data_IF_949555279111
#
_entry.id   IF_949555279111
#
_cell.length_a   1.000
_cell.length_b   1.000
_cell.length_c   1.000
_cell.angle_alpha   90.00
_cell.angle_beta   90.00
_cell.angle_gamma   90.00
#
_symmetry.space_group_name_H-M   'P 1'
#
loop_
_entity.id
_entity.type
_entity.pdbx_description
1 polymer ?
#
# COMPACT_ATOMS: atom_id res chain seq x y z
N UNK A 1 30.46 -38.28 -20.11
CA UNK A 1 31.49 -37.04 -21.21
C UNK A 1 30.11 -36.87 -22.12
N UNK A 2 30.17 -37.56 -23.13
CA UNK A 2 29.36 -37.70 -24.36
C UNK A 2 28.21 -37.62 -24.34
N UNK A 3 26.96 -38.31 -23.09
CA UNK A 3 25.63 -38.04 -22.55
C UNK A 3 25.32 -36.55 -21.70
N UNK A 4 26.32 -35.94 -21.31
CA UNK A 4 26.25 -35.29 -20.22
C UNK A 4 26.58 -33.68 -21.28
N UNK A 5 27.16 -33.13 -22.09
CA UNK A 5 27.19 -32.73 -23.19
C UNK A 5 25.88 -32.55 -24.03
N UNK A 6 25.10 -33.66 -24.34
CA UNK A 6 24.07 -33.95 -25.05
C UNK A 6 22.90 -33.50 -24.18
N UNK A 7 23.17 -33.37 -22.98
CA UNK A 7 22.38 -32.99 -22.28
C UNK A 7 22.03 -31.04 -21.56
N UNK A 8 23.29 -30.88 -21.64
CA UNK A 8 23.63 -29.38 -21.66
C UNK A 8 23.27 -28.65 -22.90
N UNK A 9 23.42 -29.35 -23.81
CA UNK A 9 23.74 -28.76 -25.43
C UNK A 9 21.56 -28.82 -25.18
N UNK A 10 20.72 -29.47 -24.77
CA UNK A 10 19.51 -29.79 -24.82
C UNK A 10 19.04 -28.33 -23.94
N UNK A 11 19.47 -28.05 -22.79
CA UNK A 11 18.61 -27.08 -21.83
C UNK A 11 18.93 -26.09 -22.49
N UNK A 12 20.62 -26.13 -23.08
CA UNK A 12 21.31 -24.37 -23.92
C UNK A 12 20.15 -23.74 -25.22
N UNK A 13 19.51 -25.26 -25.63
CA UNK A 13 18.72 -24.43 -26.75
C UNK A 13 17.14 -24.32 -26.58
N UNK A 14 16.72 -25.22 -25.41
CA UNK A 14 15.69 -24.44 -24.63
C UNK A 14 15.43 -22.87 -24.13
N UNK A 15 16.84 -22.52 -23.21
CA UNK A 15 16.77 -21.21 -23.08
C UNK A 15 17.15 -20.29 -23.78
N UNK A 16 17.56 -20.17 -25.15
CA UNK A 16 18.22 -19.51 -25.93
C UNK A 16 16.80 -19.15 -26.97
N UNK A 17 16.00 -20.21 -27.22
CA UNK A 17 14.30 -20.18 -27.58
C UNK A 17 14.00 -19.28 -26.69
N UNK A 18 13.55 -19.55 -25.36
CA UNK A 18 12.89 -19.05 -24.42
C UNK A 18 13.18 -17.63 -24.02
N UNK A 19 14.91 -16.98 -24.37
CA UNK A 19 15.11 -15.85 -24.11
C UNK A 19 14.59 -15.14 -25.89
N UNK A 20 14.52 -15.93 -26.91
CA UNK A 20 13.69 -14.88 -28.11
C UNK A 20 12.59 -14.62 -27.65
N UNK A 21 11.81 -15.65 -26.95
CA UNK A 21 10.80 -15.77 -26.60
C UNK A 21 9.76 -14.37 -26.02
N UNK A 22 10.84 -14.22 -24.71
CA UNK A 22 10.55 -12.88 -23.67
C UNK A 22 10.99 -11.80 -24.56
N UNK A 23 12.29 -11.84 -25.13
CA UNK A 23 12.65 -10.78 -25.83
C UNK A 23 11.49 -9.74 -26.99
N UNK A 24 11.04 -10.61 -27.49
CA UNK A 24 9.59 -10.34 -28.11
C UNK A 24 8.50 -9.86 -27.35
N UNK A 25 8.38 -10.71 -26.27
CA UNK A 25 7.26 -10.07 -25.47
C UNK A 25 7.23 -8.84 -25.07
N UNK A 26 8.86 -8.70 -24.37
CA UNK A 26 8.78 -6.92 -24.09
C UNK A 26 8.81 -5.82 -25.30
N UNK A 27 9.35 -6.43 -26.36
CA UNK A 27 9.27 -5.22 -27.50
C UNK A 27 7.44 -5.32 -27.62
N UNK A 28 6.90 -6.28 -27.90
CA UNK A 28 5.40 -6.34 -28.11
C UNK A 28 4.95 -4.76 -26.95
N UNK A 29 5.19 -5.15 -25.37
CA UNK A 29 5.07 -4.04 -24.76
C UNK A 29 5.07 -2.86 -24.72
N UNK A 30 6.34 -2.60 -24.88
CA UNK A 30 6.91 -1.58 -25.36
C UNK A 30 6.06 -0.77 -26.52
N UNK A 31 6.27 -1.43 -27.62
CA UNK A 31 5.81 -0.71 -28.96
C UNK A 31 4.43 -0.98 -28.66
N UNK A 32 3.35 -1.22 -28.47
CA UNK A 32 2.30 -2.04 -27.58
C UNK A 32 1.48 -2.74 -29.00
N UNK A 33 0.32 -2.81 -28.42
CA UNK A 33 -0.58 -3.23 -29.94
C UNK A 33 -1.35 -2.50 -30.91
N UNK A 34 -1.22 -2.31 -32.19
CA UNK A 34 -1.40 -1.32 -33.19
C UNK A 34 -3.21 -0.88 -32.57
N UNK A 35 -3.17 0.53 -31.97
CA UNK A 35 -4.08 1.37 -31.46
C UNK A 35 -4.33 1.36 -30.47
N UNK A 36 -3.70 0.60 -29.33
CA UNK A 36 -3.61 1.26 -27.64
C UNK A 36 -1.85 1.43 -27.51
N UNK A 37 -1.56 2.37 -26.94
CA UNK A 37 -0.40 3.18 -27.23
C UNK A 37 0.86 2.27 -26.23
N UNK A 38 1.72 1.70 -26.42
CA UNK A 38 2.57 1.00 -25.58
C UNK A 38 3.17 1.85 -24.66
N UNK A 39 4.35 1.15 -23.88
CA UNK A 39 5.39 2.09 -22.71
C UNK A 39 6.12 2.62 -23.14
N UNK A 40 6.19 2.94 -24.74
CA UNK A 40 7.07 3.89 -25.26
C UNK A 40 6.67 5.22 -25.75
N UNK A 41 5.28 5.13 -25.43
CA UNK A 41 4.23 6.55 -25.73
C UNK A 41 4.05 7.24 -24.69
N UNK A 42 4.04 8.66 -24.63
CA UNK A 42 3.47 9.55 -23.50
C UNK A 42 2.15 9.20 -23.13
N UNK A 43 1.81 8.91 -21.75
CA UNK A 43 0.00 8.94 -21.33
C UNK A 43 -0.38 9.78 -22.00
N UNK A 44 -0.42 10.76 -22.20
CA UNK A 44 -1.17 11.72 -22.99
C UNK A 44 -1.35 10.91 -24.41
N UNK A 45 -0.27 10.90 -25.25
CA UNK A 45 -0.38 10.06 -26.67
C UNK A 45 -1.66 8.93 -26.14
N UNK A 46 -1.77 8.52 -25.46
CA UNK A 46 -2.22 6.66 -25.17
C UNK A 46 -3.74 7.41 -24.60
N UNK A 47 -4.02 8.36 -24.09
CA UNK A 47 -5.52 8.84 -23.59
C UNK A 47 -5.80 9.85 -25.73
N UNK A 48 -5.01 10.20 -26.08
CA UNK A 48 -5.51 10.49 -27.23
C UNK A 48 -5.97 12.59 -26.96
N UNK A 49 -5.69 12.56 -26.00
CA UNK A 49 -6.16 14.01 -25.45
C UNK A 49 -4.74 15.11 -25.32
N UNK A 50 -5.46 16.46 -25.88
CA UNK A 50 -4.44 17.98 -26.12
C UNK A 50 -4.08 18.28 -24.64
N UNK A 51 -4.65 17.89 -23.11
CA UNK A 51 -4.32 18.42 -22.04
C UNK A 51 -4.89 17.24 -21.16
N UNK A 52 -3.83 17.48 -19.89
CA UNK A 52 -3.71 16.32 -19.15
C UNK A 52 -5.25 16.67 -18.43
N UNK A 53 -5.99 17.54 -18.25
CA UNK A 53 -7.05 18.16 -17.38
C UNK A 53 -8.23 16.95 -18.36
N UNK A 54 -8.54 16.21 -18.41
CA UNK A 54 -9.67 14.98 -18.97
C UNK A 54 -11.05 15.44 -18.92
N UNK A 55 -12.27 14.99 -19.47
CA UNK A 55 -13.36 14.90 -19.26
C UNK A 55 -14.00 13.90 -18.63
N UNK A 56 -13.55 13.23 -18.91
CA UNK A 56 -13.86 11.88 -18.56
C UNK A 56 -13.11 10.92 -17.37
N UNK A 57 -12.58 11.28 -16.10
CA UNK A 57 -12.17 10.87 -15.23
C UNK A 57 -11.91 9.43 -15.50
N UNK A 58 -12.95 8.14 -16.03
CA UNK A 58 -12.97 7.52 -16.07
C UNK A 58 -11.89 6.56 -16.80
N UNK A 59 -11.81 7.03 -18.36
CA UNK A 59 -11.08 6.70 -19.10
C UNK A 59 -9.30 6.67 -18.44
N UNK A 60 -9.48 8.08 -17.73
CA UNK A 60 -7.64 7.93 -16.75
C UNK A 60 -7.44 6.53 -16.16
N UNK A 61 -8.33 6.36 -15.05
CA UNK A 61 -8.63 5.13 -14.41
C UNK A 61 -8.20 4.20 -15.46
N UNK A 62 -8.42 3.88 -16.43
CA UNK A 62 -8.70 2.83 -17.05
C UNK A 62 -7.37 2.59 -18.11
N UNK A 63 -6.89 3.53 -18.48
CA UNK A 63 -5.34 3.45 -19.31
C UNK A 63 -4.35 3.82 -18.31
N UNK A 64 -4.63 4.25 -17.10
CA UNK A 64 -3.73 4.09 -15.90
C UNK A 64 -3.41 2.96 -15.46
N UNK A 65 -4.49 1.81 -15.17
CA UNK A 65 -4.71 0.55 -14.91
C UNK A 65 -4.07 -0.38 -15.89
N UNK A 66 -4.37 -0.18 -16.84
CA UNK A 66 -3.69 -1.10 -18.13
C UNK A 66 -2.24 -0.75 -18.36
N UNK A 67 -1.89 0.20 -18.16
CA UNK A 67 -0.32 0.81 -18.16
C UNK A 67 0.65 0.09 -17.27
N UNK A 68 -0.40 0.20 -16.27
CA UNK A 68 0.21 -0.51 -14.79
C UNK A 68 0.73 -1.73 -14.54
N UNK A 69 -0.09 -3.05 -15.36
CA UNK A 69 -0.23 -3.85 -15.89
C UNK A 69 0.38 -4.06 -16.88
N UNK A 70 0.92 -3.21 -17.95
CA UNK A 70 1.94 -3.60 -18.81
C UNK A 70 3.54 -3.23 -18.55
N UNK A 71 3.67 -2.27 -17.40
CA UNK A 71 4.48 -2.12 -16.35
C UNK A 71 4.98 -3.68 -15.44
N UNK A 72 3.86 -3.93 -14.71
CA UNK A 72 4.64 -4.77 -14.33
C UNK A 72 4.80 -6.33 -15.40
N UNK A 73 4.61 -6.39 -16.00
CA UNK A 73 4.35 -7.64 -17.01
C UNK A 73 5.92 -7.25 -17.66
N UNK A 74 6.25 -6.59 -18.31
CA UNK A 74 7.50 -6.00 -18.86
C UNK A 74 8.57 -6.13 -17.47
N UNK A 75 8.09 -5.98 -16.31
CA UNK A 75 9.26 -5.96 -15.31
C UNK A 75 9.83 -7.72 -15.05
N UNK A 76 8.66 -7.69 -15.08
CA UNK A 76 8.48 -9.86 -14.81
C UNK A 76 9.22 -10.08 -15.91
N UNK A 77 9.28 -9.91 -16.85
CA UNK A 77 9.95 -10.89 -18.07
C UNK A 77 11.25 -10.30 -17.99
N UNK A 78 11.51 -8.70 -17.95
CA UNK A 78 13.40 -8.59 -17.66
C UNK A 78 14.00 -9.41 -16.37
N UNK A 79 12.66 -9.49 -15.07
CA UNK A 79 13.58 -10.56 -14.32
C UNK A 79 13.79 -11.66 -14.44
N UNK A 80 12.44 -12.52 -15.42
CA UNK A 80 12.50 -13.76 -16.29
C UNK A 80 14.42 -13.82 -17.12
N UNK A 81 14.15 -12.77 -17.53
CA UNK A 81 15.30 -12.79 -19.12
C UNK A 81 16.70 -12.89 -18.33
N UNK A 82 16.93 -11.78 -16.85
CA UNK A 82 17.82 -12.11 -16.32
C UNK A 82 18.46 -13.57 -15.72
N UNK A 83 17.24 -14.64 -15.10
CA UNK A 83 17.52 -15.83 -14.60
C UNK A 83 17.85 -16.49 -16.05
N UNK A 84 17.60 -16.12 -17.41
CA UNK A 84 17.83 -16.97 -18.41
C UNK A 84 19.26 -16.76 -18.27
N UNK A 85 20.20 -15.54 -18.58
CA UNK A 85 20.92 -15.11 -19.16
C UNK A 85 22.13 -15.64 -17.61
N UNK A 86 21.92 -15.82 -16.69
CA UNK A 86 22.42 -16.27 -15.27
C UNK A 86 22.69 -17.97 -15.86
N UNK A 87 21.41 -18.85 -16.26
CA UNK A 87 20.93 -20.35 -16.54
C UNK A 87 22.40 -20.19 -17.61
N UNK A 88 22.18 -19.60 -18.70
CA UNK A 88 24.07 -19.63 -19.69
C UNK A 88 24.59 -19.51 -19.97
N UNK A 89 25.38 -18.63 -18.85
CA UNK A 89 26.56 -18.23 -17.94
C UNK A 89 26.69 -19.55 -17.63
N UNK A 90 25.54 -19.81 -16.59
CA UNK A 90 26.34 -21.29 -15.76
C UNK A 90 27.09 -22.10 -16.84
N UNK A 91 25.89 -22.92 -17.71
CA UNK A 91 26.65 -23.87 -19.04
C UNK A 91 27.41 -23.51 -19.27
N UNK A 92 28.12 -22.36 -19.94
CA UNK A 92 29.59 -22.14 -19.91
C UNK A 92 30.40 -22.39 -19.01
N UNK A 93 30.14 -21.64 -17.99
CA UNK A 93 31.22 -21.75 -16.37
C UNK A 93 30.96 -23.56 -16.31
N UNK A 94 30.26 -24.48 -16.70
CA UNK A 94 30.09 -25.48 -16.38
C UNK A 94 29.47 -26.07 -14.72
N UNK A 95 28.89 -24.92 -14.27
CA UNK A 95 27.94 -25.05 -12.63
C UNK A 95 27.12 -25.15 -12.62
N UNK A 96 25.87 -25.32 -14.05
CA UNK A 96 24.85 -25.33 -14.47
C UNK A 96 23.87 -26.56 -13.59
N UNK A 97 22.82 -26.29 -13.02
CA UNK A 97 22.27 -28.16 -12.07
C UNK A 97 22.95 -27.89 -10.93
N UNK A 98 23.20 -26.68 -10.55
CA UNK A 98 23.85 -26.43 -8.96
C UNK A 98 23.26 -25.74 -8.00
N UNK A 99 22.17 -25.51 -6.91
CA UNK A 99 21.56 -24.56 -6.25
C UNK A 99 22.64 -23.58 -5.89
N UNK A 100 22.76 -22.12 -6.21
CA UNK A 100 23.56 -21.35 -5.55
C UNK A 100 23.52 -21.31 -4.07
N UNK A 101 22.23 -21.81 -3.35
CA UNK A 101 22.70 -21.48 -1.75
C UNK A 101 22.90 -22.56 -1.19
N UNK A 102 22.99 -23.89 -1.46
CA UNK A 102 23.35 -24.98 -0.81
C UNK A 102 24.44 -26.05 -1.60
N UNK A 103 24.79 -25.60 -2.85
CA UNK A 103 25.54 -26.08 -3.51
C UNK A 103 24.99 -28.01 -4.19
N UNK A 104 23.48 -28.46 -3.88
CA UNK A 104 23.18 -29.43 -3.75
C UNK A 104 22.23 -29.30 -5.55
N UNK A 105 22.43 -30.33 -6.39
CA UNK A 105 21.99 -30.80 -7.39
C UNK A 105 20.65 -30.55 -7.33
N UNK A 106 20.25 -30.17 -8.40
CA UNK A 106 18.34 -29.65 -8.82
C UNK A 106 17.99 -30.65 -9.41
N UNK A 107 17.39 -31.36 -9.19
CA UNK A 107 16.58 -32.06 -9.86
C UNK A 107 16.19 -31.90 -11.32
N UNK A 108 16.96 -33.53 -11.92
CA UNK A 108 16.63 -33.07 -13.81
C UNK A 108 15.10 -32.91 -13.77
N UNK A 109 13.75 -33.43 -13.26
CA UNK A 109 12.87 -32.66 -13.39
C UNK A 109 12.20 -31.51 -13.02
N UNK A 110 12.70 -30.83 -12.55
CA UNK A 110 12.18 -28.94 -12.25
C UNK A 110 13.58 -28.90 -13.30
N UNK A 111 13.98 -29.10 -13.83
CA UNK A 111 14.90 -28.48 -14.49
C UNK A 111 14.55 -27.99 -16.06
N UNK A 112 13.81 -29.73 -16.16
CA UNK A 112 12.94 -29.75 -17.34
C UNK A 112 12.06 -28.61 -17.90
N UNK A 113 11.03 -28.80 -16.49
CA UNK A 113 10.05 -27.63 -16.23
C UNK A 113 10.41 -26.07 -15.93
N UNK A 114 11.73 -25.82 -15.32
CA UNK A 114 11.98 -24.81 -15.30
C UNK A 114 13.29 -24.33 -15.40
N UNK A 115 13.99 -24.25 -16.58
CA UNK A 115 15.38 -24.33 -17.09
C UNK A 115 16.00 -23.35 -16.67
N UNK A 116 15.92 -22.43 -16.39
CA UNK A 116 16.03 -20.87 -16.00
C UNK A 116 15.82 -20.97 -14.58
N UNK A 117 16.17 -21.93 -13.43
CA UNK A 117 15.91 -22.08 -12.06
C UNK A 117 17.34 -21.83 -11.40
N UNK A 118 17.86 -21.30 -10.50
CA UNK A 118 19.03 -21.44 -9.74
C UNK A 118 19.13 -22.16 -8.38
N UNK A 119 18.06 -22.21 -7.95
CA UNK A 119 17.93 -22.86 -6.81
C UNK A 119 17.15 -24.47 -6.78
N UNK A 120 17.59 -25.02 -5.42
CA UNK A 120 16.35 -26.29 -5.37
C UNK A 120 15.45 -25.88 -4.75
N UNK A 121 14.20 -26.88 -4.60
CA UNK A 121 12.97 -26.57 -4.26
C UNK A 121 13.19 -26.31 -2.80
N UNK A 122 13.81 -27.07 -1.80
CA UNK A 122 14.15 -26.42 -0.53
C UNK A 122 14.11 -25.32 -0.16
N UNK A 123 15.51 -24.64 -1.14
CA UNK A 123 15.98 -23.64 -0.80
C UNK A 123 14.95 -22.26 -1.39
N UNK A 124 13.96 -23.04 -1.80
CA UNK A 124 13.17 -22.09 -2.71
C UNK A 124 12.23 -21.91 -2.03
N UNK A 125 11.57 -22.85 -1.12
CA UNK A 125 10.19 -22.91 -0.27
C UNK A 125 10.75 -22.09 1.31
N UNK A 126 11.87 -22.40 1.75
CA UNK A 126 12.61 -21.40 2.74
C UNK A 126 13.17 -20.10 2.38
N UNK A 127 12.91 -19.83 1.24
CA UNK A 127 12.85 -18.13 0.78
C UNK A 127 11.78 -17.53 0.44
N UNK A 128 10.82 -18.14 -0.29
CA UNK A 128 9.42 -17.62 -0.17
C UNK A 128 9.01 -17.78 1.19
N UNK A 129 8.90 -18.75 2.43
CA UNK A 129 8.24 -19.03 3.76
C UNK A 129 8.80 -17.55 4.72
N UNK A 130 10.19 -17.41 4.26
CA UNK A 130 10.51 -16.04 4.70
C UNK A 130 9.78 -14.76 4.75
N UNK A 131 8.75 -14.59 5.75
CA UNK A 131 8.55 -13.23 5.84
C UNK A 131 9.51 -12.28 6.34
N UNK A 132 10.32 -11.78 5.92
CA UNK A 132 11.29 -10.51 6.86
C UNK A 132 10.18 -9.81 7.54
N UNK A 133 11.29 -9.98 8.85
CA UNK A 133 10.32 -8.45 9.68
C UNK A 133 9.77 -7.35 8.64
N UNK A 134 8.62 -6.88 8.61
CA UNK A 134 8.09 -5.90 7.66
C UNK A 134 8.87 -5.00 8.41
N UNK A 135 10.10 -3.83 7.66
CA UNK A 135 10.57 -2.90 8.37
C UNK A 135 9.49 -1.93 8.19
N UNK A 136 8.43 -2.13 9.00
CA UNK A 136 7.10 -1.41 9.20
C UNK A 136 8.12 0.04 9.14
N UNK A 137 7.97 1.09 8.83
CA UNK A 137 8.50 2.36 8.20
C UNK A 137 9.07 2.86 9.35
N UNK A 138 9.98 3.53 9.79
CA UNK A 138 10.95 3.61 11.01
C UNK A 138 9.48 4.91 11.88
N UNK A 139 9.13 5.89 10.67
CA UNK A 139 7.74 6.55 11.06
C UNK A 139 7.04 5.87 12.04
N UNK A 140 6.74 4.60 12.41
CA UNK A 140 6.30 3.73 13.20
C UNK A 140 6.60 3.85 14.35
N UNK A 141 8.41 3.58 14.79
CA UNK A 141 8.80 3.88 15.86
C UNK A 141 8.41 5.07 16.61
N UNK A 142 8.26 5.92 15.93
CA UNK A 142 7.40 7.16 16.64
C UNK A 142 6.69 7.58 16.70
N UNK A 143 5.29 6.40 16.08
CA UNK A 143 3.87 6.60 15.98
C UNK A 143 3.63 6.45 17.51
N UNK A 144 4.19 7.30 18.64
CA UNK A 144 3.59 7.06 19.95
C UNK A 144 2.49 8.15 20.05
N UNK A 145 2.14 8.51 21.46
CA UNK A 145 1.63 9.46 21.68
C UNK A 145 2.02 11.05 21.77
N UNK A 146 2.09 12.42 20.79
CA UNK A 146 0.54 12.22 20.79
C UNK A 146 -0.46 11.46 18.99
N UNK A 147 0.49 10.55 18.07
CA UNK A 147 0.21 10.14 17.20
C UNK A 147 0.08 8.63 17.09
N UNK A 148 -0.34 8.25 18.13
CA UNK A 148 -0.42 6.90 17.76
C UNK A 148 -2.48 7.30 17.64
N UNK A 149 -3.08 6.03 17.30
CA UNK A 149 -4.29 5.94 17.13
C UNK A 149 -5.04 5.32 18.83
N UNK A 150 -4.85 6.18 19.73
CA UNK A 150 -5.93 6.30 21.46
C UNK A 150 -6.59 7.18 20.99
N UNK A 151 -7.49 6.44 21.80
CA UNK A 151 -9.00 7.48 22.44
C UNK A 151 -8.64 7.22 23.82
N UNK A 152 -8.50 8.43 24.46
CA UNK A 152 -7.74 8.65 26.21
C UNK A 152 -8.79 9.32 26.74
N UNK A 153 -10.65 9.21 26.57
CA UNK A 153 -11.55 9.90 27.14
C UNK A 153 -12.22 9.43 28.08
N UNK A 154 -11.71 8.02 28.34
CA UNK A 154 -11.37 7.60 29.39
C UNK A 154 -10.38 7.57 30.74
N UNK A 155 -9.04 8.17 30.19
CA UNK A 155 -8.57 8.69 31.17
C UNK A 155 -7.92 9.94 31.57
N UNK A 156 -7.18 10.22 32.20
CA UNK A 156 -7.26 11.68 32.64
C UNK A 156 -6.19 12.17 31.86
N UNK A 157 -5.87 12.16 30.56
CA UNK A 157 -4.85 12.28 30.11
C UNK A 157 -5.46 12.90 28.97
N UNK A 158 -5.20 14.35 29.07
CA UNK A 158 -6.19 15.62 27.61
C UNK A 158 -4.50 15.98 27.11
N UNK A 159 -3.95 15.13 26.69
CA UNK A 159 -3.37 15.72 25.50
C UNK A 159 -3.32 14.86 24.43
N UNK A 160 -2.99 15.69 23.40
CA UNK A 160 -3.34 15.89 21.60
C UNK A 160 -3.37 14.45 21.13
N UNK A 161 -4.13 13.37 20.56
CA UNK A 161 -4.13 12.25 20.16
C UNK A 161 -4.82 11.56 19.15
N UNK A 162 -5.15 10.69 18.92
CA UNK A 162 -5.94 10.02 17.28
C UNK A 162 -7.22 10.87 16.93
N UNK A 163 -8.13 10.87 18.34
CA UNK A 163 -9.39 11.43 18.16
C UNK A 163 -9.69 13.13 17.93
N UNK A 164 -8.51 13.46 18.76
CA UNK A 164 -8.02 15.05 18.58
C UNK A 164 -7.59 15.49 17.01
N UNK A 165 -6.89 14.70 16.63
CA UNK A 165 -6.11 14.75 15.14
C UNK A 165 -7.23 14.60 14.29
N UNK A 166 -8.40 13.68 14.41
CA UNK A 166 -9.62 13.93 13.64
C UNK A 166 -10.75 14.95 13.66
N UNK A 167 -10.87 15.22 14.65
CA UNK A 167 -11.71 16.09 15.04
C UNK A 167 -11.19 17.46 14.20
N UNK A 168 -9.71 17.81 14.97
CA UNK A 168 -9.33 18.75 13.94
C UNK A 168 -9.91 19.32 12.60
N UNK A 169 -10.09 18.26 11.53
CA UNK A 169 -9.86 17.84 10.14
C UNK A 169 -11.82 17.70 9.84
N UNK A 170 -12.06 17.16 10.43
CA UNK A 170 -13.42 16.58 10.83
C UNK A 170 -14.29 18.58 10.45
N UNK A 171 -14.21 19.10 11.72
CA UNK A 171 -14.99 20.28 11.04
C UNK A 171 -14.78 21.33 10.17
N UNK A 172 -13.47 21.34 9.13
CA UNK A 172 -13.30 21.76 7.76
C UNK A 172 -14.44 21.31 7.37
N UNK A 173 -14.81 20.15 7.10
CA UNK A 173 -16.26 19.22 6.48
C UNK A 173 -15.95 17.60 6.72
N UNK A 174 -17.02 17.08 7.16
CA UNK A 174 -16.91 16.13 6.81
C UNK A 174 -18.23 15.07 5.72
N UNK A 175 -18.23 14.19 5.86
CA UNK A 175 -19.38 13.78 5.03
C UNK A 175 -20.49 13.26 5.45
N UNK A 176 -20.54 13.44 6.52
CA UNK A 176 -22.32 12.98 7.48
C UNK A 176 -22.84 14.17 7.24
N UNK A 177 -23.96 14.36 7.76
CA UNK A 177 -25.04 15.09 7.92
C UNK A 177 -25.40 15.19 9.20
N UNK A 178 -26.13 16.27 9.94
CA UNK A 178 -26.94 16.07 11.14
C UNK A 178 -27.31 15.18 11.44
N UNK A 179 -28.34 14.48 10.34
CA UNK A 179 -28.88 12.92 10.77
C UNK A 179 -28.04 11.75 11.04
N UNK A 180 -26.46 12.01 10.64
CA UNK A 180 -25.75 11.27 10.47
C UNK A 180 -25.29 10.88 12.40
N UNK A 181 -24.55 12.34 12.50
CA UNK A 181 -24.40 12.32 13.77
C UNK A 181 -25.27 12.71 15.05
N UNK A 182 -25.48 12.09 16.22
CA UNK A 182 -26.22 12.31 17.38
C UNK A 182 -25.96 13.51 18.02
N UNK A 183 -26.97 14.50 17.97
CA UNK A 183 -26.61 15.78 18.67
C UNK A 183 -26.06 17.07 18.03
N UNK A 184 -25.38 16.54 16.93
CA UNK A 184 -25.52 17.72 15.76
C UNK A 184 -26.83 18.83 15.48
N UNK A 185 -26.47 19.80 15.42
CA UNK A 185 -27.85 20.86 15.31
C UNK A 185 -27.28 21.34 13.77
N UNK A 186 -26.31 21.92 13.97
CA UNK A 186 -26.07 22.18 12.54
C UNK A 186 -24.73 21.27 11.11
N UNK A 187 -24.63 21.86 10.26
CA UNK A 187 -23.81 20.56 9.48
C UNK A 187 -21.84 21.16 9.99
N UNK A 188 -22.03 22.65 10.30
CA UNK A 188 -20.93 22.44 11.12
C UNK A 188 -20.21 21.91 12.60
N UNK A 189 -21.67 21.23 13.30
CA UNK A 189 -21.32 20.44 14.40
C UNK A 189 -21.42 19.11 13.33
N UNK A 190 -20.98 18.26 12.10
CA UNK A 190 -22.10 17.11 11.72
C UNK A 190 -20.70 15.94 11.95
N UNK A 191 -19.83 16.30 12.92
CA UNK A 191 -18.69 15.12 13.51
C UNK A 191 -19.16 14.50 14.84
N UNK A 192 -18.10 13.60 15.00
CA UNK A 192 -18.28 13.42 16.81
C UNK A 192 -18.09 14.24 17.63
N UNK A 193 -18.10 14.24 18.83
CA UNK A 193 -17.64 15.19 19.65
C UNK A 193 -17.18 16.24 19.29
N UNK A 194 -18.42 17.05 18.62
CA UNK A 194 -18.12 18.28 18.02
C UNK A 194 -18.62 19.45 19.01
N UNK A 195 -19.37 18.83 20.03
CA UNK A 195 -19.38 19.75 21.54
C UNK A 195 -18.06 19.62 22.26
N UNK A 196 -17.01 18.68 22.52
CA UNK A 196 -16.20 18.74 23.06
C UNK A 196 -15.48 20.08 23.05
N UNK A 197 -15.01 20.42 24.59
CA UNK A 197 -13.82 22.14 24.47
C UNK A 197 -12.92 21.85 23.97
N UNK A 198 -12.40 22.41 23.03
CA UNK A 198 -10.78 22.31 22.74
C UNK A 198 -9.93 22.70 23.21
N UNK A 199 -8.81 22.06 24.02
CA UNK A 199 -8.00 23.09 24.60
C UNK A 199 -7.95 23.56 25.69
N UNK A 200 -8.82 23.14 26.42
CA UNK A 200 -9.23 23.13 27.67
C UNK A 200 -8.47 22.62 28.65
N UNK A 201 -7.47 22.88 29.08
CA UNK A 201 -6.82 21.54 30.22
C UNK A 201 -7.15 21.94 31.77
N UNK A 202 -7.47 23.41 32.39
CA UNK A 202 -8.30 23.36 33.27
C UNK A 202 -9.32 24.46 33.20
N UNK A 203 -9.97 24.03 34.38
CA UNK A 203 -11.13 25.07 34.10
C UNK A 203 -10.81 26.81 34.07
N UNK A 204 -10.24 27.09 34.17
CA UNK A 204 -9.58 28.26 33.94
C UNK A 204 -8.88 28.74 32.59
N UNK A 205 -8.82 27.79 31.11
CA UNK A 205 -8.73 27.87 30.30
C UNK A 205 -9.89 28.55 29.39
N UNK A 206 -10.91 28.14 29.67
CA UNK A 206 -12.60 28.04 29.55
C UNK A 206 -12.95 29.08 29.47
N UNK A 207 -12.20 29.92 30.45
CA UNK A 207 -13.38 31.84 31.25
C UNK A 207 -12.97 32.63 29.78
N UNK A 208 -11.93 32.15 28.74
CA UNK A 208 -11.85 33.60 27.72
C UNK A 208 -13.06 33.01 26.47
N UNK A 209 -13.33 31.99 26.11
CA UNK A 209 -14.04 31.24 25.21
C UNK A 209 -15.55 31.48 25.80
N UNK A 210 -16.17 31.01 26.46
CA UNK A 210 -17.71 31.21 27.06
C UNK A 210 -18.14 32.81 27.26
N UNK A 211 -17.16 33.20 27.69
CA UNK A 211 -17.63 34.57 28.54
C UNK A 211 -18.02 33.92 30.00
N UNK A 212 -18.40 34.92 30.55
CA UNK A 212 -19.00 34.87 32.28
C UNK A 212 -20.25 34.86 32.35
N UNK A 213 -21.11 33.71 31.69
CA UNK A 213 -22.48 33.63 32.09
C UNK A 213 -22.94 32.97 32.88
N UNK A 214 -23.78 32.77 33.49
CA UNK A 214 -24.48 32.17 34.53
C UNK A 214 -24.60 30.73 34.22
N UNK A 215 -24.56 30.59 33.60
CA UNK A 215 -24.13 28.81 33.11
C UNK A 215 -22.75 27.96 33.46
N UNK A 216 -21.72 28.92 33.05
CA UNK A 216 -20.38 28.98 33.31
C UNK A 216 -19.85 29.05 34.92
N UNK A 217 -20.79 29.99 36.08
CA UNK A 217 -20.54 29.49 36.95
C UNK A 217 -21.28 28.18 37.83
N UNK A 218 -22.13 27.88 37.29
CA UNK A 218 -23.06 26.90 37.94
C UNK A 218 -21.72 25.54 37.53
N UNK A 219 -21.28 25.47 36.47
CA UNK A 219 -20.24 23.94 36.14
C UNK A 219 -19.01 24.28 37.03
N UNK A 220 -18.92 25.08 36.87
CA UNK A 220 -17.47 25.45 37.99
C UNK A 220 -18.02 25.07 39.57
N UNK A 221 -18.89 25.11 39.86
CA UNK A 221 -19.04 25.28 41.39
C UNK A 221 -19.38 23.96 41.77
N UNK A 222 -20.08 23.24 40.88
CA UNK A 222 -20.60 21.64 41.04
C UNK A 222 -19.55 20.32 41.24
N UNK A 223 -18.40 21.01 40.52
CA UNK A 223 -17.33 19.83 40.27
C UNK A 223 -17.82 19.29 39.23
N UNK A 224 -18.67 19.66 38.19
CA UNK A 224 -20.15 18.31 37.71
C UNK A 224 -19.48 18.09 36.38
N UNK A 225 -18.83 16.47 36.39
CA UNK A 225 -18.25 16.17 35.01
C UNK A 225 -19.60 15.87 34.04
N UNK A 226 -21.14 16.08 34.43
CA UNK A 226 -22.23 15.59 33.81
C UNK A 226 -22.22 16.65 32.58
N UNK A 227 -21.54 16.20 32.03
CA UNK A 227 -22.18 15.49 30.25
C UNK A 227 -21.04 14.57 29.91
N UNK A 228 -20.56 13.95 30.31
CA UNK A 228 -20.54 12.56 29.53
C UNK A 228 -21.37 12.10 29.13
N UNK A 229 -21.60 11.99 27.88
CA UNK A 229 -23.28 11.50 27.26
C UNK A 229 -23.05 10.36 27.55
N UNK A 230 -23.68 9.46 28.43
CA UNK A 230 -23.77 8.56 28.84
C UNK A 230 -25.90 8.62 28.09
N UNK A 231 -25.61 7.96 26.75
CA UNK A 231 -26.84 8.07 26.40
C UNK A 231 -27.53 7.41 27.03
N UNK A 232 -28.76 7.99 27.56
CA UNK A 232 -29.88 7.38 28.09
C UNK A 232 -31.23 7.23 27.00
N UNK A 233 -30.91 6.12 26.65
CA UNK A 233 -31.97 6.17 25.72
C UNK A 233 -33.64 5.94 26.73
N UNK A 234 -34.30 7.24 26.44
CA UNK A 234 -35.70 6.85 26.94
C UNK A 234 -36.61 6.00 25.89
N UNK A 235 -36.52 5.05 26.89
CA UNK A 235 -37.66 4.48 26.50
C UNK A 235 -38.80 5.54 26.32
N UNK A 236 -39.79 5.23 25.08
CA UNK A 236 -41.34 5.59 25.00
C UNK A 236 -41.77 4.63 23.60
#
# INVERSE_FOLDING_TARGET
MLMEQVKLNHYQKILIDEKKRIIQQIKQIEDGVKGYGGLNKSFLDSVGELSGYDNHPADHGDITFERGKDIALRDNYRLLLDLIDDALEKIDNGTYGYCDRCGKEIPEERLEAFPYTTMCKGCKETWENYDPPRERPVEEEFLSSPYNRTFTDDTENVAFDGEDAWQKVARYGTSNTPQDVPGAITSDDAFYDADERHGEVDWGDGIEDTGFTEEFIEDVHTGNPRRRSRGEYREE
#
